data_IF_187872428775
#
_entry.id   IF_187872428775
#
_cell.length_a   1.000
_cell.length_b   1.000
_cell.length_c   1.000
_cell.angle_alpha   90.00
_cell.angle_beta   90.00
_cell.angle_gamma   90.00
#
_symmetry.space_group_name_H-M   'P 1'
#
loop_
_entity.id
_entity.type
_entity.pdbx_description
1 polymer ?
#
# COMPACT_ATOMS: atom_id res chain seq x y z
N UNK A 1 -4.75 -22.40 -13.18
CA UNK A 1 -4.51 -21.77 -11.99
C UNK A 1 -4.35 -22.49 -10.56
N UNK A 2 -3.61 -22.45 -9.90
CA UNK A 2 -4.10 -22.80 -8.55
C UNK A 2 -4.33 -21.65 -8.08
N UNK A 3 -5.39 -21.20 -7.40
CA UNK A 3 -5.61 -19.98 -6.42
C UNK A 3 -5.61 -20.91 -4.96
N UNK A 4 -4.75 -19.88 -4.38
CA UNK A 4 -5.22 -20.19 -2.40
C UNK A 4 -5.77 -18.92 -1.99
N UNK A 5 -6.42 -19.29 -0.81
CA UNK A 5 -7.08 -17.90 0.11
C UNK A 5 -6.62 -18.04 1.22
N UNK A 6 -6.00 -17.16 1.48
CA UNK A 6 -5.62 -16.65 2.99
C UNK A 6 -6.35 -15.86 3.67
N UNK A 7 -7.33 -15.89 4.91
CA UNK A 7 -7.20 -15.37 6.17
C UNK A 7 -7.21 -15.25 7.09
N UNK A 8 -6.32 -13.56 7.73
CA UNK A 8 -6.01 -14.37 9.14
C UNK A 8 -5.78 -12.81 9.60
N UNK A 9 -6.64 -12.34 10.75
CA UNK A 9 -6.22 -11.45 11.86
C UNK A 9 -5.08 -11.18 12.05
N UNK A 10 -4.31 -10.03 12.31
CA UNK A 10 -2.74 -10.26 13.56
C UNK A 10 -3.79 -9.14 14.25
N UNK A 11 -3.59 -9.37 15.47
CA UNK A 11 -3.51 -7.98 16.71
C UNK A 11 -1.88 -7.35 16.77
N UNK A 12 -2.15 -6.25 16.19
CA UNK A 12 -0.51 -5.67 16.41
C UNK A 12 -0.15 -4.54 17.68
N UNK A 13 -1.35 -4.86 18.18
CA UNK A 13 -1.38 -4.27 20.09
C UNK A 13 -0.04 -5.71 20.77
N UNK A 14 0.13 -6.52 20.39
CA UNK A 14 0.54 -7.77 21.05
C UNK A 14 2.19 -7.49 20.83
N UNK A 15 2.64 -7.80 21.75
CA UNK A 15 4.16 -7.57 21.71
C UNK A 15 5.13 -8.82 21.16
N UNK A 16 3.83 -9.97 20.90
CA UNK A 16 3.88 -11.65 20.28
C UNK A 16 3.53 -11.04 18.96
N UNK A 17 3.28 -10.32 18.38
CA UNK A 17 2.72 -10.07 16.58
C UNK A 17 4.10 -9.91 16.23
N UNK A 18 5.51 -8.92 16.59
CA UNK A 18 6.94 -8.28 16.58
C UNK A 18 8.39 -9.41 16.71
N UNK A 19 8.76 -9.29 15.90
CA UNK A 19 10.33 -8.90 16.38
C UNK A 19 10.84 -8.57 17.39
N UNK A 20 11.46 -9.07 18.82
CA UNK A 20 11.62 -8.22 19.81
C UNK A 20 13.04 -7.37 19.28
N UNK A 21 13.58 -7.33 18.27
CA UNK A 21 15.02 -6.57 18.16
C UNK A 21 14.08 -4.93 16.73
N UNK A 22 12.56 -6.05 16.36
CA UNK A 22 11.91 -4.98 15.45
C UNK A 22 11.47 -3.69 16.47
N UNK A 23 10.80 -4.46 17.37
CA UNK A 23 10.69 -3.56 18.77
C UNK A 23 11.41 -2.28 19.42
N UNK A 24 12.98 -2.79 19.35
CA UNK A 24 13.97 -2.14 20.06
C UNK A 24 14.08 -1.52 19.28
N UNK A 25 14.62 -1.70 17.55
CA UNK A 25 14.56 -0.52 16.61
C UNK A 25 14.01 0.77 16.19
N UNK A 26 12.54 0.47 16.74
CA UNK A 26 11.66 1.27 16.15
C UNK A 26 10.85 2.10 17.06
N UNK A 27 11.45 2.71 18.46
CA UNK A 27 11.39 3.52 19.54
C UNK A 27 11.15 2.57 20.95
N UNK A 28 11.40 1.32 21.01
CA UNK A 28 11.22 0.53 22.38
C UNK A 28 10.12 0.06 22.74
N UNK A 29 8.73 0.57 21.63
CA UNK A 29 7.19 -0.12 22.27
C UNK A 29 6.69 -0.90 21.32
N UNK A 30 5.94 -1.31 21.51
CA UNK A 30 4.43 -1.98 20.35
C UNK A 30 4.01 -1.34 19.44
N UNK A 31 3.57 -0.29 20.45
CA UNK A 31 2.65 1.04 19.75
C UNK A 31 3.46 2.02 18.65
N UNK A 32 4.95 2.09 18.67
CA UNK A 32 5.70 2.53 17.90
C UNK A 32 6.29 1.63 16.85
N UNK A 33 6.93 0.59 17.10
CA UNK A 33 6.43 -0.85 16.04
C UNK A 33 5.42 -0.89 14.96
N UNK A 34 3.93 -1.15 15.36
CA UNK A 34 2.89 -0.84 15.35
C UNK A 34 2.91 0.32 13.81
N UNK A 35 3.29 1.40 14.28
CA UNK A 35 2.98 2.19 13.29
C UNK A 35 4.43 2.47 12.44
N UNK A 36 5.23 2.06 12.69
CA UNK A 36 6.68 1.80 11.80
C UNK A 36 6.44 0.97 10.43
N UNK A 37 5.56 -0.45 11.28
CA UNK A 37 5.18 -1.18 10.19
C UNK A 37 3.94 -1.04 9.36
N UNK A 38 2.52 -0.08 9.65
CA UNK A 38 2.02 0.45 8.98
C UNK A 38 2.48 1.24 7.89
N UNK A 39 3.09 2.37 8.63
CA UNK A 39 3.91 3.40 7.54
C UNK A 39 4.70 2.72 6.23
N UNK A 40 5.48 1.57 6.67
CA UNK A 40 6.21 0.88 5.65
C UNK A 40 5.15 0.05 4.37
N UNK A 41 3.68 -0.37 5.28
CA UNK A 41 3.05 -0.92 4.64
C UNK A 41 2.44 -0.18 3.22
N UNK A 42 1.95 1.83 3.94
CA UNK A 42 1.49 2.34 3.37
C UNK A 42 2.29 2.67 1.91
N UNK A 43 3.32 2.51 2.16
CA UNK A 43 4.56 3.13 1.33
C UNK A 43 4.93 1.56 0.39
N UNK A 44 4.48 0.46 0.41
CA UNK A 44 5.01 -0.67 -0.99
C UNK A 44 5.96 -1.33 0.14
N UNK A 45 6.64 -1.07 1.43
CA UNK A 45 7.79 -1.67 1.95
C UNK A 45 7.91 -2.75 2.73
N UNK A 46 6.18 -2.94 3.42
CA UNK A 46 6.00 -4.25 3.97
C UNK A 46 6.25 -5.44 2.92
N UNK A 47 6.84 -6.41 3.14
CA UNK A 47 6.91 -7.72 2.47
C UNK A 47 6.06 -8.83 3.48
N UNK A 48 5.41 -9.47 2.61
CA UNK A 48 4.65 -10.77 3.52
C UNK A 48 5.01 -11.68 2.48
N UNK A 49 5.32 -13.01 3.66
CA UNK A 49 5.60 -14.24 3.12
C UNK A 49 4.18 -15.20 3.67
N UNK A 50 4.03 -16.30 3.63
CA UNK A 50 3.21 -17.04 4.06
C UNK A 50 3.47 -18.52 3.55
N UNK A 51 3.68 -19.27 4.70
CA UNK A 51 4.61 -20.63 4.45
C UNK A 51 3.61 -21.85 4.65
N UNK A 52 3.53 -22.74 3.97
CA UNK A 52 3.09 -23.84 4.51
C UNK A 52 3.81 -25.23 4.58
N UNK A 53 3.77 -26.36 5.39
CA UNK A 53 4.64 -27.46 5.10
C UNK A 53 5.25 -27.97 3.87
N UNK A 54 4.30 -27.84 2.72
CA UNK A 54 4.34 -28.53 1.19
C UNK A 54 5.56 -27.21 0.50
N UNK A 55 5.07 -25.97 1.27
CA UNK A 55 5.61 -24.95 0.87
C UNK A 55 6.41 -24.18 1.03
N UNK A 56 7.87 -24.64 1.79
CA UNK A 56 8.38 -23.78 2.80
C UNK A 56 9.52 -22.44 2.58
N UNK A 57 9.55 -22.75 1.10
CA UNK A 57 9.77 -20.94 0.60
C UNK A 57 9.17 -20.06 0.51
N UNK A 58 7.54 -20.01 0.89
CA UNK A 58 6.39 -19.11 0.53
C UNK A 58 5.47 -19.38 -0.14
N UNK A 59 3.78 -19.62 -0.06
CA UNK A 59 3.23 -20.51 -0.59
C UNK A 59 2.49 -18.98 -1.30
N UNK A 60 2.42 -17.94 -0.72
CA UNK A 60 1.64 -16.86 -1.25
C UNK A 60 2.53 -15.66 -0.55
N UNK A 61 3.09 -14.44 -1.32
CA UNK A 61 4.05 -13.46 -1.25
C UNK A 61 4.05 -12.51 -1.96
N UNK A 62 5.09 -11.34 -1.21
CA UNK A 62 5.00 -10.05 -2.41
C UNK A 62 4.82 -9.04 -1.19
N UNK A 63 5.56 -7.77 -2.11
CA UNK A 63 5.04 -6.15 -1.55
C UNK A 63 3.36 -6.17 -1.43
N UNK A 64 3.11 -5.72 0.10
CA UNK A 64 1.49 -4.79 0.32
C UNK A 64 1.94 -3.42 -0.44
N UNK A 65 0.74 -3.76 -1.56
CA UNK A 65 0.88 -2.50 -2.35
C UNK A 65 -0.37 -1.61 -1.83
N UNK A 66 -0.06 -0.04 -1.76
CA UNK A 66 -0.72 0.92 -1.46
C UNK A 66 -1.94 0.91 -1.89
N UNK A 67 -3.21 1.19 -1.56
CA UNK A 67 -4.63 0.75 -1.96
C UNK A 67 -4.77 2.12 -3.48
N UNK A 68 -4.65 1.62 -4.91
CA UNK A 68 -4.52 2.69 -5.68
C UNK A 68 -5.95 3.16 -5.51
N UNK A 69 -5.50 4.63 -5.14
CA UNK A 69 -6.29 5.81 -4.94
C UNK A 69 -6.84 6.23 -6.16
N UNK A 70 -7.91 6.38 -6.31
CA UNK A 70 -8.83 6.84 -7.79
C UNK A 70 -8.33 7.99 -7.81
N UNK A 71 -7.85 8.46 -9.03
CA UNK A 71 -7.45 10.01 -9.26
C UNK A 71 -8.95 10.58 -9.16
N UNK A 72 -9.81 11.26 -8.45
CA UNK A 72 -11.25 11.92 -9.19
C UNK A 72 -10.98 12.59 -10.63
N UNK A 73 -12.43 11.90 -11.02
CA UNK A 73 -12.05 12.28 -12.91
C UNK A 73 -12.69 13.72 -12.91
N UNK A 74 -12.56 14.57 -11.31
CA UNK A 74 -12.16 15.69 -11.57
C UNK A 74 -10.74 16.36 -12.82
N UNK A 75 -10.03 15.68 -12.22
CA UNK A 75 -8.96 15.81 -12.67
C UNK A 75 -8.71 15.80 -14.35
N UNK A 76 -9.24 14.65 -14.84
CA UNK A 76 -9.52 14.84 -16.46
C UNK A 76 -10.77 15.97 -16.72
N UNK A 77 -11.33 16.45 -15.94
CA UNK A 77 -12.65 17.29 -16.31
C UNK A 77 -11.81 18.64 -16.77
N UNK A 78 -11.09 18.63 -15.58
CA UNK A 78 -10.54 20.22 -15.65
C UNK A 78 -9.21 20.08 -16.24
N UNK A 79 -8.45 19.24 -16.57
CA UNK A 79 -7.65 18.87 -18.13
C UNK A 79 -8.37 19.26 -19.23
N UNK A 80 -9.53 18.80 -19.57
CA UNK A 80 -10.43 19.16 -21.00
C UNK A 80 -11.17 20.36 -20.68
N UNK A 81 -11.68 20.79 -19.58
CA UNK A 81 -12.25 22.31 -20.15
C UNK A 81 -11.15 23.28 -20.03
N UNK A 82 -10.12 23.27 -19.52
CA UNK A 82 -8.75 23.98 -20.03
C UNK A 82 -8.53 23.60 -20.99
N UNK A 83 -8.27 22.68 -22.25
CA UNK A 83 -8.07 22.20 -23.30
C UNK A 83 -8.94 23.00 -24.15
N UNK A 84 -10.40 22.80 -24.21
CA UNK A 84 -11.67 23.18 -25.11
C UNK A 84 -11.34 24.76 -24.90
N UNK A 85 -11.03 25.68 -23.59
CA UNK A 85 -10.98 26.62 -23.88
C UNK A 85 -9.33 27.32 -24.64
N UNK A 86 -8.40 26.51 -24.04
CA UNK A 86 -7.72 27.18 -25.16
C UNK A 86 -7.65 26.88 -26.38
N UNK A 87 -8.55 26.20 -27.38
CA UNK A 87 -8.16 25.60 -28.34
C UNK A 87 -9.17 26.82 -28.65
N UNK A 88 -10.13 27.27 -28.35
CA UNK A 88 -11.72 28.54 -28.86
C UNK A 88 -10.56 29.80 -28.65
N UNK A 89 -9.79 29.70 -27.54
CA UNK A 89 -9.25 31.52 -27.70
C UNK A 89 -7.54 31.62 -28.80
N UNK A 90 -7.80 29.87 -29.59
CA UNK A 90 -6.30 30.76 -30.74
C UNK A 90 -7.44 30.92 -31.65
N UNK A 91 -8.57 30.61 -31.85
CA UNK A 91 -9.72 30.81 -33.20
C UNK A 91 -10.10 31.94 -33.20
N UNK A 92 -9.82 33.03 -32.49
CA UNK A 92 -9.88 34.43 -32.08
C UNK A 92 -9.01 34.97 -31.86
N UNK A 93 -8.27 35.00 -32.71
CA UNK A 93 -7.24 36.03 -33.26
C UNK A 93 -6.69 35.88 -34.71
N UNK A 94 -7.51 35.65 -35.25
CA UNK A 94 -7.47 36.57 -37.15
C UNK A 94 -8.73 36.69 -37.22
#
# INVERSE_FOLDING_TARGET
MKSASYDRTFDLSLASSFNAAFITNNGGTVSSAMNALLAGAATGKAYLNVHTASFPGGEIRGFLQPAAVPVPAAIWLFGSVVGLFSLNARRSHV
#
